data_IF_967156910559
#
_entry.id   IF_967156910559
#
_cell.length_a   1.000
_cell.length_b   1.000
_cell.length_c   1.000
_cell.angle_alpha   90.00
_cell.angle_beta   90.00
_cell.angle_gamma   90.00
#
_symmetry.space_group_name_H-M   'P 1'
#
loop_
_entity.id
_entity.type
_entity.pdbx_description
1 polymer ?
#
# COMPACT_ATOMS: atom_id res chain seq x y z
N UNK A 1 -52.44 10.82 -82.42
CA UNK A 1 -53.37 10.64 -80.71
C UNK A 1 -51.70 9.97 -80.37
N UNK A 2 -51.14 10.67 -79.14
CA UNK A 2 -49.71 10.88 -79.18
C UNK A 2 -49.87 10.09 -77.12
N UNK A 3 -49.09 9.37 -77.24
CA UNK A 3 -49.22 8.28 -76.27
C UNK A 3 -48.38 8.79 -75.12
N UNK A 4 -48.95 8.39 -73.73
CA UNK A 4 -49.00 8.47 -72.08
C UNK A 4 -47.19 8.75 -71.65
N UNK A 5 -46.49 9.16 -70.96
CA UNK A 5 -45.67 8.64 -69.99
C UNK A 5 -46.32 9.38 -68.53
N UNK A 6 -46.48 8.25 -67.31
CA UNK A 6 -46.87 8.61 -66.14
C UNK A 6 -45.55 8.79 -65.42
N UNK A 7 -46.12 10.05 -64.65
CA UNK A 7 -44.89 9.76 -63.32
C UNK A 7 -45.09 8.74 -61.94
N UNK A 8 -44.20 8.54 -61.24
CA UNK A 8 -43.89 7.54 -60.09
C UNK A 8 -42.58 7.97 -59.47
N UNK A 9 -42.66 8.79 -58.16
CA UNK A 9 -41.41 8.46 -57.35
C UNK A 9 -41.46 7.65 -56.62
N UNK A 10 -40.20 7.23 -56.59
CA UNK A 10 -39.89 6.12 -55.54
C UNK A 10 -38.43 6.70 -55.08
N UNK A 11 -39.79 6.57 -53.48
CA UNK A 11 -38.91 7.24 -52.29
C UNK A 11 -38.22 6.01 -51.65
N UNK A 12 -36.74 6.28 -51.93
CA UNK A 12 -35.99 5.48 -50.70
C UNK A 12 -35.97 5.36 -49.49
N UNK A 13 -36.56 4.57 -48.57
CA UNK A 13 -36.68 4.31 -47.57
C UNK A 13 -35.52 3.67 -47.11
N UNK A 14 -33.93 4.16 -46.34
CA UNK A 14 -32.93 3.88 -45.90
C UNK A 14 -33.46 2.98 -44.45
N UNK A 15 -33.36 1.80 -44.06
CA UNK A 15 -33.71 1.39 -43.01
C UNK A 15 -32.46 0.97 -42.55
N UNK A 16 -31.95 2.49 -41.31
CA UNK A 16 -30.41 2.22 -40.78
C UNK A 16 -30.37 1.13 -39.83
N UNK A 17 -29.88 0.41 -40.42
CA UNK A 17 -29.55 -1.13 -39.01
C UNK A 17 -28.78 -0.73 -37.89
N UNK A 18 -29.48 -0.86 -36.82
CA UNK A 18 -28.41 -0.90 -35.54
C UNK A 18 -27.88 -2.35 -35.36
N UNK A 19 -26.79 -1.51 -35.87
CA UNK A 19 -25.59 -3.07 -35.51
C UNK A 19 -26.02 -3.73 -33.65
N UNK A 20 -26.50 -4.14 -33.11
CA UNK A 20 -26.52 -4.39 -32.04
C UNK A 20 -25.09 -5.40 -31.83
N UNK A 21 -24.13 -5.05 -31.34
CA UNK A 21 -23.07 -5.67 -31.63
C UNK A 21 -23.61 -6.51 -29.89
N UNK A 22 -24.27 -7.91 -29.96
CA UNK A 22 -24.40 -8.96 -28.95
C UNK A 22 -22.65 -8.84 -28.44
N UNK A 23 -22.61 -8.41 -27.08
CA UNK A 23 -21.64 -8.92 -26.13
C UNK A 23 -21.72 -10.92 -26.06
N UNK A 24 -21.14 -11.19 -26.77
CA UNK A 24 -21.35 -13.07 -26.35
C UNK A 24 -21.48 -13.03 -24.88
N UNK A 25 -22.55 -13.56 -24.53
CA UNK A 25 -22.86 -13.92 -23.25
C UNK A 25 -22.08 -15.39 -22.57
N UNK A 26 -20.68 -14.69 -22.28
CA UNK A 26 -19.76 -15.92 -21.99
C UNK A 26 -20.32 -16.55 -21.08
N UNK A 27 -20.54 -18.18 -21.12
CA UNK A 27 -20.70 -19.38 -20.47
C UNK A 27 -18.96 -19.70 -19.25
N UNK A 28 -19.20 -19.82 -18.66
CA UNK A 28 -17.86 -19.65 -17.55
C UNK A 28 -17.05 -18.22 -17.70
N UNK A 29 -16.98 -17.77 -16.89
CA UNK A 29 -16.77 -16.42 -16.69
C UNK A 29 -15.61 -16.69 -14.77
N UNK A 30 -14.43 -16.83 -15.63
CA UNK A 30 -13.65 -17.21 -14.23
C UNK A 30 -12.80 -15.72 -14.51
N UNK A 31 -13.16 -14.94 -12.91
CA UNK A 31 -12.40 -13.75 -12.47
C UNK A 31 -10.96 -14.70 -11.08
N UNK A 32 -9.88 -14.20 -11.49
CA UNK A 32 -9.17 -13.88 -10.47
C UNK A 32 -8.40 -12.60 -10.13
N UNK A 33 -7.92 -12.50 -9.35
CA UNK A 33 -7.95 -10.81 -8.76
C UNK A 33 -6.86 -11.20 -7.22
N UNK A 34 -5.87 -11.20 -7.76
CA UNK A 34 -4.66 -10.39 -5.88
C UNK A 34 -4.46 -9.13 -6.16
N UNK A 35 -4.24 -8.99 -4.61
CA UNK A 35 -3.83 -7.71 -4.22
C UNK A 35 -3.33 -8.10 -3.22
N UNK A 36 -2.58 -6.74 -2.18
CA UNK A 36 -1.70 -6.98 -1.08
C UNK A 36 -2.48 -7.71 0.45
N UNK A 37 -3.77 -7.75 -0.04
CA UNK A 37 -4.86 -8.76 1.03
C UNK A 37 -4.78 -10.20 0.93
N UNK A 38 -5.10 -10.29 -0.34
CA UNK A 38 -5.31 -11.65 -0.88
C UNK A 38 -5.60 -11.65 -2.06
N UNK A 39 -5.62 -13.41 -2.40
CA UNK A 39 -6.11 -13.59 -3.74
C UNK A 39 -7.66 -13.85 -3.73
N UNK A 40 -8.92 -12.96 -3.94
CA UNK A 40 -9.82 -13.91 -4.23
C UNK A 40 -10.15 -14.42 -5.63
N UNK A 41 -10.87 -15.70 -5.64
CA UNK A 41 -11.41 -16.34 -6.60
C UNK A 41 -12.94 -16.51 -7.09
N UNK A 42 -13.13 -16.08 -8.33
CA UNK A 42 -14.84 -15.88 -8.44
C UNK A 42 -14.97 -16.38 -9.93
N UNK A 43 -15.59 -18.00 -9.97
CA UNK A 43 -16.18 -18.39 -10.77
C UNK A 43 -17.11 -18.68 -11.06
N UNK A 44 -17.92 -18.17 -12.44
CA UNK A 44 -19.89 -18.13 -12.17
C UNK A 44 -20.41 -18.94 -13.55
N UNK A 45 -21.14 -19.06 -13.84
CA UNK A 45 -21.43 -19.45 -15.07
C UNK A 45 -21.57 -21.00 -15.08
N UNK A 46 -20.67 -21.92 -14.72
CA UNK A 46 -20.32 -22.95 -15.10
C UNK A 46 -21.56 -24.41 -15.01
N UNK A 47 -21.40 -24.90 -15.75
CA UNK A 47 -21.86 -26.38 -16.11
C UNK A 47 -22.60 -27.38 -14.46
N UNK A 48 -23.75 -27.58 -14.65
CA UNK A 48 -23.81 -28.29 -13.45
C UNK A 48 -23.11 -30.02 -13.18
N UNK A 49 -22.13 -30.25 -12.77
CA UNK A 49 -21.25 -31.15 -12.80
C UNK A 49 -19.93 -30.85 -11.66
N UNK A 50 -18.86 -32.29 -12.15
CA UNK A 50 -17.79 -31.76 -11.18
C UNK A 50 -16.94 -31.23 -12.09
N UNK A 51 -16.85 -29.67 -11.68
CA UNK A 51 -15.80 -29.03 -12.02
C UNK A 51 -14.95 -29.08 -11.25
N UNK A 52 -13.50 -28.58 -11.35
CA UNK A 52 -12.85 -28.17 -9.97
C UNK A 52 -11.46 -27.49 -10.62
N UNK A 53 -11.30 -26.87 -9.31
CA UNK A 53 -10.32 -25.53 -9.40
C UNK A 53 -9.23 -25.56 -8.56
N UNK A 54 -7.70 -25.46 -8.93
CA UNK A 54 -6.70 -25.68 -8.11
C UNK A 54 -6.12 -24.11 -7.69
N UNK A 55 -5.78 -24.18 -7.10
CA UNK A 55 -5.26 -22.58 -6.36
C UNK A 55 -3.52 -22.42 -6.11
N UNK A 56 -2.47 -22.24 -6.71
CA UNK A 56 -1.05 -22.31 -6.53
C UNK A 56 -0.64 -20.71 -6.32
N UNK A 57 0.29 -20.54 -4.98
CA UNK A 57 0.75 -19.35 -4.92
C UNK A 57 2.84 -19.90 -4.69
N UNK A 58 3.10 -19.36 -5.56
CA UNK A 58 4.46 -19.43 -5.56
C UNK A 58 4.91 -21.05 -5.60
N UNK A 59 4.19 -22.05 -6.13
CA UNK A 59 4.25 -23.37 -6.56
C UNK A 59 3.90 -24.33 -5.61
N UNK A 60 3.49 -23.12 -4.15
CA UNK A 60 2.90 -24.44 -3.46
C UNK A 60 1.09 -24.02 -3.39
N UNK A 61 0.12 -25.33 -2.93
CA UNK A 61 -0.79 -25.51 -3.51
C UNK A 61 -1.70 -25.14 -2.34
N UNK A 62 -2.78 -23.61 -2.45
CA UNK A 62 -3.21 -23.60 -1.38
C UNK A 62 -4.77 -23.87 -1.23
N UNK A 63 -5.22 -24.35 -2.15
CA UNK A 63 -6.55 -25.38 -2.79
C UNK A 63 -6.50 -26.15 -4.04
N UNK A 64 -7.28 -27.22 -3.66
CA UNK A 64 -7.72 -28.30 -5.17
C UNK A 64 -9.00 -28.77 -4.64
N UNK A 65 -9.81 -28.30 -5.30
CA UNK A 65 -11.30 -28.73 -4.75
C UNK A 65 -12.59 -28.81 -5.81
N UNK A 66 -13.21 -29.94 -6.17
CA UNK A 66 -14.45 -29.24 -6.66
C UNK A 66 -15.54 -28.52 -6.57
N UNK A 67 -16.33 -27.93 -7.09
CA UNK A 67 -17.66 -26.95 -7.32
C UNK A 67 -18.41 -27.59 -8.40
N UNK A 68 -19.66 -27.34 -7.96
CA UNK A 68 -21.22 -27.55 -8.57
C UNK A 68 -21.25 -26.27 -9.99
N UNK A 69 -21.89 -25.17 -9.75
CA UNK A 69 -22.03 -24.42 -10.92
C UNK A 69 -21.05 -23.09 -10.68
N UNK A 70 -20.99 -22.72 -9.48
CA UNK A 70 -20.13 -21.54 -9.00
C UNK A 70 -19.25 -21.91 -7.83
N UNK A 71 -17.74 -21.19 -7.86
CA UNK A 71 -17.03 -21.15 -6.81
C UNK A 71 -16.79 -19.36 -5.88
N UNK A 72 -16.56 -19.17 -5.15
CA UNK A 72 -16.29 -17.87 -4.32
C UNK A 72 -15.25 -17.99 -3.17
N UNK A 73 -14.29 -18.03 -3.54
CA UNK A 73 -13.21 -17.83 -1.88
C UNK A 73 -12.13 -16.55 -2.32
N UNK A 74 -11.99 -16.06 -1.23
CA UNK A 74 -10.99 -15.10 -0.53
C UNK A 74 -10.01 -15.46 0.03
N UNK A 75 -8.58 -15.66 -0.61
CA UNK A 75 -7.65 -16.49 0.07
C UNK A 75 -6.81 -15.45 1.08
N UNK A 76 -6.56 -15.00 2.31
CA UNK A 76 -5.92 -13.77 2.53
C UNK A 76 -4.50 -14.19 2.73
N UNK A 77 -3.58 -13.88 2.52
CA UNK A 77 -2.15 -14.18 2.70
C UNK A 77 -1.86 -14.01 4.01
N UNK A 78 -2.09 -13.35 5.35
CA UNK A 78 -2.34 -13.65 6.49
C UNK A 78 -2.37 -15.06 7.32
N UNK A 79 -3.85 -15.32 6.55
CA UNK A 79 -4.42 -16.55 7.15
C UNK A 79 -3.41 -17.70 6.46
N UNK A 80 -2.23 -17.67 5.85
CA UNK A 80 -1.54 -18.85 5.01
C UNK A 80 -0.20 -18.79 5.35
N UNK A 81 0.13 -17.60 5.75
CA UNK A 81 1.46 -17.41 6.43
C UNK A 81 2.24 -16.40 4.53
N UNK A 82 1.70 -16.45 4.56
CA UNK A 82 2.22 -15.57 2.95
C UNK A 82 2.30 -13.72 2.85
N UNK A 83 3.75 -13.44 3.04
CA UNK A 83 4.13 -11.90 2.68
C UNK A 83 3.61 -12.15 1.60
N UNK A 84 3.03 -10.22 0.85
CA UNK A 84 2.14 -9.92 0.06
C UNK A 84 3.08 -9.88 -0.29
N UNK A 85 4.10 -8.72 0.15
CA UNK A 85 5.92 -8.10 -0.61
C UNK A 85 6.61 -9.42 -1.22
N UNK A 86 6.29 -10.86 -0.78
CA UNK A 86 7.40 -11.73 -1.43
C UNK A 86 6.93 -12.46 -2.48
N UNK A 87 5.27 -12.33 -2.64
CA UNK A 87 4.92 -13.21 -3.55
C UNK A 87 5.28 -13.45 -4.89
N UNK A 88 5.89 -14.19 -5.68
CA UNK A 88 5.92 -13.70 -7.18
C UNK A 88 5.35 -13.97 -8.06
N UNK A 89 4.65 -15.40 -7.92
CA UNK A 89 3.90 -15.68 -8.85
C UNK A 89 2.45 -16.11 -8.40
N UNK A 90 1.14 -16.43 -8.94
CA UNK A 90 0.15 -17.21 -8.78
C UNK A 90 -0.78 -17.67 -9.80
N UNK A 91 -1.55 -18.76 -9.62
CA UNK A 91 -2.52 -19.25 -10.17
C UNK A 91 -3.49 -20.18 -10.10
N UNK A 92 -4.36 -19.80 -10.78
CA UNK A 92 -5.76 -20.40 -10.43
C UNK A 92 -6.30 -21.38 -12.08
N UNK A 93 -5.92 -22.72 -11.94
CA UNK A 93 -6.46 -23.76 -12.62
C UNK A 93 -8.15 -24.11 -12.46
N UNK A 94 -8.81 -23.84 -13.73
CA UNK A 94 -10.10 -24.08 -13.38
C UNK A 94 -10.55 -25.62 -14.91
N UNK A 95 -10.57 -26.71 -14.40
CA UNK A 95 -11.33 -27.99 -15.20
C UNK A 95 -12.45 -27.74 -15.19
N UNK A 96 -13.16 -27.81 -16.39
CA UNK A 96 -14.22 -27.89 -16.68
C UNK A 96 -14.83 -29.01 -17.30
N UNK A 97 -16.24 -29.47 -16.24
CA UNK A 97 -16.40 -30.67 -16.17
C UNK A 97 -17.58 -30.91 -17.83
N UNK A 98 -17.77 -29.77 -19.05
CA UNK A 98 -18.52 -30.36 -20.07
C UNK A 98 -17.58 -29.87 -21.25
N UNK A 99 -16.17 -30.03 -21.37
CA UNK A 99 -15.25 -30.16 -21.93
C UNK A 99 -14.28 -28.78 -21.69
N UNK A 100 -12.40 -29.14 -22.47
CA UNK A 100 -11.34 -28.97 -22.20
C UNK A 100 -11.35 -27.61 -23.17
N UNK A 101 -12.63 -26.97 -23.82
CA UNK A 101 -12.45 -25.50 -23.98
C UNK A 101 -12.91 -24.39 -23.24
N UNK A 102 -13.81 -25.02 -22.36
CA UNK A 102 -13.68 -24.41 -20.76
C UNK A 102 -13.04 -24.34 -19.84
N UNK A 103 -11.86 -25.21 -20.17
CA UNK A 103 -10.65 -24.91 -19.01
C UNK A 103 -10.33 -23.73 -19.32
N UNK A 104 -9.75 -23.41 -17.97
CA UNK A 104 -8.62 -21.87 -17.87
C UNK A 104 -7.61 -21.68 -16.97
N UNK A 105 -6.65 -21.52 -17.52
CA UNK A 105 -6.04 -20.90 -16.04
C UNK A 105 -5.91 -19.25 -16.10
N UNK A 106 -5.93 -19.00 -14.99
CA UNK A 106 -5.40 -17.12 -14.74
C UNK A 106 -4.55 -17.44 -13.72
N UNK A 107 -3.43 -16.12 -14.31
CA UNK A 107 -2.06 -16.43 -13.93
C UNK A 107 -1.92 -14.66 -13.31
N UNK A 108 -1.10 -14.62 -12.16
CA UNK A 108 -0.22 -13.47 -12.16
C UNK A 108 0.38 -13.50 -11.22
N UNK A 109 1.30 -12.07 -10.75
CA UNK A 109 2.65 -11.67 -10.07
C UNK A 109 3.38 -10.74 -10.34
N UNK A 110 4.51 -10.78 -9.98
CA UNK A 110 4.50 -9.99 -8.11
C UNK A 110 3.33 -9.03 -8.47
N UNK A 111 3.44 -8.85 -6.82
CA UNK A 111 2.16 -7.91 -6.34
C UNK A 111 3.10 -6.52 -6.68
N UNK A 112 2.10 -5.35 -6.82
CA UNK A 112 2.75 -4.45 -7.05
C UNK A 112 2.65 -3.76 -5.78
N UNK A 113 3.39 -2.44 -5.23
CA UNK A 113 3.34 -1.66 -4.24
C UNK A 113 2.83 -2.36 -2.91
N UNK A 114 3.22 -3.77 -2.66
CA UNK A 114 2.30 -4.51 -1.05
C UNK A 114 3.84 -4.37 -0.56
N UNK A 115 4.75 -3.48 -0.17
CA UNK A 115 5.55 -3.03 0.85
C UNK A 115 4.49 -2.26 1.62
N UNK A 116 4.54 -2.48 3.05
CA UNK A 116 3.76 -1.41 3.85
C UNK A 116 4.61 -0.54 3.88
N UNK A 117 4.07 1.22 3.66
CA UNK A 117 4.74 2.18 3.89
C UNK A 117 5.01 2.13 5.16
N UNK A 118 6.50 2.21 5.65
CA UNK A 118 6.80 2.14 6.98
C UNK A 118 7.06 3.76 6.91
N UNK A 119 6.98 4.40 7.86
CA UNK A 119 7.17 5.79 8.40
C UNK A 119 9.03 5.80 9.02
N UNK A 120 9.38 6.41 8.37
CA UNK A 120 11.19 6.43 8.77
C UNK A 120 11.34 7.16 10.37
N UNK A 121 11.96 6.57 11.23
CA UNK A 121 11.89 7.42 12.22
C UNK A 121 13.56 6.94 12.77
N UNK A 122 14.18 7.49 13.12
CA UNK A 122 15.79 7.49 13.87
C UNK A 122 15.65 7.26 15.37
N UNK A 123 16.65 6.46 15.78
CA UNK A 123 16.88 6.37 17.39
C UNK A 123 17.10 7.14 18.06
N UNK A 124 16.61 7.43 19.48
CA UNK A 124 17.42 9.02 20.23
C UNK A 124 18.86 8.56 20.80
N UNK A 125 20.36 8.66 20.25
CA UNK A 125 20.86 8.66 21.02
C UNK A 125 20.98 8.47 22.85
N UNK A 126 22.02 7.71 23.46
CA UNK A 126 21.48 8.11 24.96
C UNK A 126 22.57 9.54 25.36
N UNK A 127 22.41 10.04 26.19
CA UNK A 127 23.08 11.40 26.91
C UNK A 127 23.82 11.12 28.23
N UNK A 128 24.82 11.57 27.92
CA UNK A 128 26.10 11.89 29.26
C UNK A 128 26.25 13.26 30.04
N UNK A 129 26.28 13.04 31.09
CA UNK A 129 26.52 14.27 31.85
C UNK A 129 27.81 13.57 32.65
N UNK A 130 28.51 15.04 33.08
CA UNK A 130 29.44 15.39 34.49
C UNK A 130 29.38 14.39 35.93
N UNK A 131 28.30 13.87 35.91
CA UNK A 131 27.85 12.72 36.77
C UNK A 131 27.76 11.84 36.97
N UNK A 132 28.00 11.33 35.65
CA UNK A 132 28.19 9.37 35.16
C UNK A 132 29.71 9.45 35.19
N UNK A 133 30.10 8.27 35.68
CA UNK A 133 31.27 7.72 36.02
C UNK A 133 31.46 6.21 35.16
N UNK A 134 30.72 5.86 35.09
CA UNK A 134 30.66 4.22 34.22
C UNK A 134 29.86 4.54 33.15
N UNK A 135 29.81 3.42 32.28
CA UNK A 135 29.06 3.42 31.18
C UNK A 135 27.40 2.62 31.30
N UNK A 136 27.83 1.52 32.60
CA UNK A 136 26.51 1.03 33.46
C UNK A 136 25.40 2.13 33.86
N UNK A 137 26.15 3.41 34.34
CA UNK A 137 25.57 4.32 34.59
C UNK A 137 24.88 4.74 33.25
N UNK A 138 24.99 4.69 32.00
CA UNK A 138 24.03 5.91 30.89
C UNK A 138 22.95 5.34 30.93
N UNK A 139 21.67 6.27 31.17
CA UNK A 139 20.49 5.81 30.84
C UNK A 139 20.73 5.18 29.42
N UNK A 140 19.41 3.99 29.32
CA UNK A 140 18.79 4.29 27.90
C UNK A 140 18.09 4.60 27.66
N UNK A 141 17.52 5.68 25.86
CA UNK A 141 16.63 6.73 25.71
C UNK A 141 15.54 5.85 26.31
N UNK A 142 14.42 7.02 26.07
CA UNK A 142 12.95 6.85 26.53
C UNK A 142 12.43 6.15 25.64
N UNK A 143 11.57 4.81 25.57
CA UNK A 143 10.66 4.40 24.50
C UNK A 143 9.62 5.26 24.10
N UNK A 144 9.59 4.98 22.87
CA UNK A 144 8.24 5.86 22.12
C UNK A 144 7.67 4.59 21.39
N UNK A 145 6.38 4.87 20.65
CA UNK A 145 5.32 4.22 20.24
C UNK A 145 5.82 3.42 18.72
N UNK A 146 7.17 4.02 18.03
CA UNK A 146 8.23 3.55 17.03
C UNK A 146 9.57 2.48 17.67
N UNK A 147 10.21 2.95 18.78
CA UNK A 147 11.66 2.52 19.02
C UNK A 147 11.37 1.83 20.22
N UNK A 148 11.46 0.74 21.03
CA UNK A 148 11.56 0.67 22.70
C UNK A 148 13.65 0.28 22.72
N UNK A 149 13.84 0.24 23.96
CA UNK A 149 15.44 -0.27 23.98
C UNK A 149 14.98 -0.67 25.50
N UNK A 150 16.37 -1.74 25.35
CA UNK A 150 17.03 -2.38 26.25
C UNK A 150 18.37 -2.32 26.30
N UNK A 151 19.01 -1.95 27.52
CA UNK A 151 20.46 -2.30 28.06
C UNK A 151 20.79 -3.34 28.82
N UNK A 152 22.10 -3.77 28.11
CA UNK A 152 22.59 -4.88 28.28
C UNK A 152 24.30 -4.83 28.29
N UNK A 153 25.07 -5.67 28.93
CA UNK A 153 26.21 -5.76 28.37
C UNK A 153 26.75 -5.57 27.20
N UNK A 154 25.95 -5.63 26.12
CA UNK A 154 26.56 -5.26 24.44
C UNK A 154 26.30 -4.00 24.00
N UNK A 155 25.04 -3.48 24.63
CA UNK A 155 24.82 -1.96 25.22
C UNK A 155 23.93 -1.74 25.15
N UNK A 156 22.99 -0.80 24.02
CA UNK A 156 21.99 -0.57 24.00
C UNK A 156 21.28 -0.63 22.88
N UNK A 157 20.48 -2.04 22.78
CA UNK A 157 19.41 -2.64 21.90
C UNK A 157 18.28 -1.97 21.48
N UNK A 158 18.05 -0.98 20.74
CA UNK A 158 16.84 -0.27 20.16
C UNK A 158 16.06 -1.20 18.87
N UNK A 159 14.72 -1.84 19.33
CA UNK A 159 13.98 -2.42 18.43
C UNK A 159 12.78 -1.81 18.07
N UNK A 160 12.58 -1.66 17.06
CA UNK A 160 11.14 -1.21 15.97
C UNK A 160 10.29 -1.96 15.85
N UNK A 161 9.02 -0.92 15.93
CA UNK A 161 7.60 -1.18 16.14
C UNK A 161 7.31 -1.58 14.50
N UNK A 162 6.38 -2.09 14.49
CA UNK A 162 5.52 -2.94 13.24
C UNK A 162 5.14 -0.97 12.68
N UNK A 163 5.34 -0.56 11.45
CA UNK A 163 5.05 0.66 10.35
C UNK A 163 5.81 1.16 10.76
N UNK A 164 7.04 1.25 11.30
CA UNK A 164 8.12 1.85 11.17
C UNK A 164 9.19 1.28 10.22
N UNK A 165 10.19 1.90 9.67
CA UNK A 165 11.23 1.84 9.46
C UNK A 165 12.44 2.57 10.17
N UNK A 166 13.94 2.14 9.67
CA UNK A 166 15.31 2.87 10.32
C UNK A 166 15.27 4.15 9.04
N UNK A 167 15.40 4.82 10.00
CA UNK A 167 15.79 6.37 9.11
C UNK A 167 17.27 6.08 9.15
N UNK A 168 17.94 7.60 9.59
CA UNK A 168 19.07 7.59 9.86
C UNK A 168 19.43 7.09 11.24
N UNK A 169 20.77 6.37 10.86
CA UNK A 169 20.83 5.29 12.40
C UNK A 169 21.81 5.93 13.63
N UNK A 170 22.62 6.88 12.98
CA UNK A 170 23.50 7.91 13.83
C UNK A 170 24.63 6.51 14.03
N UNK A 171 24.91 6.92 15.41
CA UNK A 171 25.83 6.06 16.17
C UNK A 171 25.71 4.11 16.01
N UNK A 172 23.96 3.93 15.79
CA UNK A 172 23.57 2.85 16.00
C UNK A 172 24.39 1.85 14.85
N UNK A 173 24.57 0.77 15.02
CA UNK A 173 24.93 -0.41 14.30
C UNK A 173 23.42 -1.46 13.97
N UNK A 174 22.74 -1.33 12.97
CA UNK A 174 21.85 -2.00 12.43
C UNK A 174 22.34 -3.33 12.75
N UNK A 175 21.39 -4.70 12.82
CA UNK A 175 21.56 -5.82 13.15
C UNK A 175 20.16 -6.60 12.39
N UNK A 176 19.38 -6.51 12.43
CA UNK A 176 18.32 -6.41 11.61
C UNK A 176 17.24 -5.73 10.89
N UNK A 177 16.31 -6.02 9.80
CA UNK A 177 15.65 -4.79 9.79
C UNK A 177 14.45 -4.28 10.59
N UNK A 178 14.34 -4.93 12.02
CA UNK A 178 13.85 -4.25 13.10
C UNK A 178 14.62 -4.05 14.50
N UNK A 179 15.85 -4.13 14.04
CA UNK A 179 16.81 -4.05 15.66
C UNK A 179 18.21 -2.91 15.12
N UNK A 180 18.45 -2.38 15.82
CA UNK A 180 19.96 -1.77 16.03
C UNK A 180 20.61 -1.72 17.26
N UNK A 181 21.74 -1.55 17.63
CA UNK A 181 22.63 -1.46 18.71
C UNK A 181 23.40 -0.13 18.60
N UNK A 182 23.81 0.35 19.77
CA UNK A 182 24.01 1.45 20.00
C UNK A 182 25.21 0.47 21.19
N UNK A 183 26.40 0.16 20.52
CA UNK A 183 27.20 -1.08 21.35
C UNK A 183 27.95 0.17 22.29
N UNK A 184 28.26 -0.77 23.47
CA UNK A 184 28.98 -0.88 24.72
C UNK A 184 30.79 0.34 24.12
N UNK A 185 31.23 -0.28 23.41
CA UNK A 185 32.33 0.49 22.94
C UNK A 185 32.03 1.90 22.50
N UNK A 186 31.13 2.48 21.69
CA UNK A 186 30.78 3.61 21.80
C UNK A 186 29.72 4.69 22.63
N UNK A 187 29.33 3.68 23.89
CA UNK A 187 29.43 4.68 25.20
C UNK A 187 30.34 4.88 26.01
N UNK A 188 31.21 3.90 25.72
CA UNK A 188 32.73 3.97 26.65
C UNK A 188 33.12 5.56 25.66
N UNK A 189 33.30 5.92 24.24
CA UNK A 189 33.92 6.70 23.58
C UNK A 189 33.01 8.18 24.12
N UNK A 190 31.55 7.92 23.84
CA UNK A 190 30.78 9.03 24.22
C UNK A 190 31.11 9.82 25.59
N UNK A 191 31.63 8.79 26.87
CA UNK A 191 31.68 9.28 27.63
C UNK A 191 33.22 9.90 28.07
N UNK A 192 34.33 9.13 27.43
CA UNK A 192 35.56 9.94 27.14
C UNK A 192 35.38 11.31 26.71
N UNK A 193 34.18 11.20 25.83
CA UNK A 193 34.07 12.36 25.07
C UNK A 193 33.50 13.44 25.48
N UNK A 194 33.03 13.01 26.77
CA UNK A 194 32.54 14.26 27.75
C UNK A 194 33.72 15.64 28.28
N UNK A 195 33.65 16.42 27.34
CA UNK A 195 34.29 17.55 28.17
C UNK A 195 33.82 18.56 29.34
N UNK A 196 34.04 18.12 30.20
CA UNK A 196 33.73 18.63 31.69
C UNK A 196 34.82 19.49 32.08
N UNK A 197 34.14 20.95 31.22
CA UNK A 197 35.20 22.19 31.27
C UNK A 197 35.38 22.40 32.90
N UNK A 198 36.71 21.79 33.58
CA UNK A 198 36.80 22.25 34.83
C UNK A 198 36.84 23.71 34.87
N UNK A 199 35.50 24.59 35.58
CA UNK A 199 35.79 25.91 36.30
C UNK A 199 37.24 26.32 36.14
N UNK A 200 37.68 27.36 35.36
CA UNK A 200 39.06 28.37 35.55
C UNK A 200 38.91 28.33 37.12
N UNK A 201 39.50 28.16 38.16
CA UNK A 201 40.22 28.57 39.39
C UNK A 201 40.33 30.37 39.17
N UNK A 202 39.05 30.35 40.13
CA UNK A 202 39.25 32.34 39.74
C UNK A 202 40.85 32.81 40.18
N UNK A 203 41.32 33.15 38.75
CA UNK A 203 42.07 34.00 38.99
C UNK A 203 42.02 34.92 39.90
N UNK A 204 43.11 35.35 41.48
CA UNK A 204 42.78 36.48 42.15
C UNK A 204 42.53 37.41 41.92
N UNK A 205 41.28 38.31 42.15
CA UNK A 205 41.15 39.65 41.39
C UNK A 205 41.97 40.62 42.23
N UNK A 206 42.19 41.51 41.24
CA UNK A 206 43.44 42.49 41.90
C UNK A 206 42.50 43.27 42.77
N UNK A 207 43.32 43.40 44.20
CA UNK A 207 42.85 44.09 44.82
C UNK A 207 41.87 45.56 44.69
N UNK A 208 40.93 45.96 45.06
CA UNK A 208 40.52 47.09 44.56
C UNK A 208 41.17 48.61 45.18
N UNK A 209 42.00 49.20 44.28
CA UNK A 209 42.83 50.58 44.93
C UNK A 209 41.71 51.63 45.03
N UNK A 210 41.60 52.01 46.10
CA UNK A 210 40.28 53.04 46.99
C UNK A 210 40.18 54.07 45.64
N UNK A 211 38.88 54.46 45.37
CA UNK A 211 38.67 55.61 45.00
C UNK A 211 38.28 56.04 45.62
N UNK A 212 37.88 57.47 45.81
CA UNK A 212 38.10 58.80 46.76
C UNK A 212 36.06 58.68 46.69
N UNK A 213 35.70 59.02 47.62
CA UNK A 213 34.18 59.19 47.89
C UNK A 213 33.58 60.53 47.01
N UNK A 214 32.68 59.73 45.72
CA UNK A 214 31.70 60.14 45.24
C UNK A 214 30.22 60.46 46.15
N UNK A 215 30.15 62.07 45.50
CA UNK A 215 28.57 62.63 46.75
C UNK A 215 27.88 62.13 46.83
N UNK A 216 26.96 61.59 47.70
CA UNK A 216 25.70 60.93 48.38
C UNK A 216 24.68 61.54 47.59
N UNK A 217 24.10 61.18 46.32
CA UNK A 217 22.43 61.64 46.22
C UNK A 217 21.01 60.81 46.73
N UNK A 218 20.60 61.98 47.26
CA UNK A 218 19.52 61.17 48.13
C UNK A 218 18.65 60.38 47.76
N UNK A 219 17.77 59.52 48.25
CA UNK A 219 17.17 58.42 47.51
C UNK A 219 15.50 59.40 47.11
N UNK A 220 15.06 59.61 46.17
CA UNK A 220 13.94 59.54 45.49
C UNK A 220 12.27 58.88 45.97
N UNK A 221 11.49 59.16 46.20
CA UNK A 221 10.55 58.11 47.17
C UNK A 221 10.16 57.09 46.06
N UNK A 222 9.98 56.24 46.90
CA UNK A 222 9.46 54.55 45.68
C UNK A 222 7.84 54.67 45.48
N UNK A 223 7.49 54.63 44.55
CA UNK A 223 5.91 55.22 44.32
C UNK A 223 5.24 53.27 44.67
N UNK A 224 4.19 53.94 45.31
CA UNK A 224 3.10 52.62 46.44
C UNK A 224 2.65 51.81 45.32
N UNK A 225 2.46 50.36 45.34
CA UNK A 225 2.06 49.07 44.50
C UNK A 225 1.00 49.39 44.23
N UNK A 226 0.41 49.60 43.48
CA UNK A 226 -0.91 49.50 42.79
C UNK A 226 -1.60 47.90 42.84
N UNK A 227 -2.99 48.02 43.36
CA UNK A 227 -3.55 46.73 43.59
C UNK A 227 -3.58 46.11 42.32
N UNK A 228 -3.66 44.92 42.76
CA UNK A 228 -4.09 43.75 41.85
C UNK A 228 -5.54 43.67 41.37
N UNK A 229 -5.67 43.46 39.92
CA UNK A 229 -7.17 43.04 39.70
C UNK A 229 -7.33 41.84 40.16
N UNK A 230 -8.43 41.39 40.91
CA UNK A 230 -9.20 40.46 41.35
C UNK A 230 -9.78 39.33 39.84
N UNK A 231 -9.50 38.19 39.79
CA UNK A 231 -10.19 37.44 38.58
C UNK A 231 -11.32 37.26 38.83
N UNK A 232 -12.18 37.35 37.55
CA UNK A 232 -13.16 37.41 36.92
C UNK A 232 -13.71 35.77 37.07
N UNK A 233 -15.10 35.38 37.87
CA UNK A 233 -15.24 33.89 37.98
C UNK A 233 -15.68 33.39 35.95
N UNK A 234 -15.28 32.50 36.46
CA UNK A 234 -15.37 31.18 35.14
C UNK A 234 -16.54 31.18 34.52
N UNK A 235 -16.97 31.19 33.36
CA UNK A 235 -18.54 30.81 32.54
C UNK A 235 -18.20 29.48 32.15
N UNK A 236 -18.67 28.38 32.76
CA UNK A 236 -18.90 27.38 32.25
C UNK A 236 -19.79 27.03 30.71
N UNK A 237 -18.89 26.15 30.25
CA UNK A 237 -19.62 26.23 28.57
C UNK A 237 -20.60 25.42 28.96
N UNK A 238 -21.87 25.60 28.56
CA UNK A 238 -23.05 24.88 28.49
C UNK A 238 -22.62 23.93 26.72
N UNK A 239 -23.30 22.79 27.35
CA UNK A 239 -22.79 21.64 26.34
C UNK A 239 -24.22 21.90 25.12
N UNK A 240 -23.11 22.06 23.89
CA UNK A 240 -23.89 22.18 22.40
C UNK A 240 -25.08 21.26 22.30
N UNK A 241 -26.17 21.31 21.56
CA UNK A 241 -26.58 20.13 21.55
C UNK A 241 -26.28 19.74 19.88
N UNK A 242 -26.04 18.17 19.59
CA UNK A 242 -25.66 17.76 19.18
C UNK A 242 -26.88 17.64 17.25
N UNK A 243 -26.04 18.65 16.59
CA UNK A 243 -26.52 18.23 15.27
C UNK A 243 -26.27 17.05 14.45
N UNK A 244 -27.53 16.43 14.37
CA UNK A 244 -27.46 15.03 13.50
C UNK A 244 -27.61 15.51 12.31
N UNK A 245 -26.40 14.70 11.45
CA UNK A 245 -26.42 15.14 9.80
C UNK A 245 -27.71 14.09 9.16
N UNK A 246 -27.79 15.12 8.08
CA UNK A 246 -28.66 14.30 7.15
C UNK A 246 -28.20 13.54 6.45
N UNK A 247 -29.21 12.58 5.67
CA UNK A 247 -28.13 11.78 4.73
C UNK A 247 -28.06 12.76 3.22
N UNK A 248 -27.14 12.35 3.10
CA UNK A 248 -26.28 12.74 1.76
C UNK A 248 -26.62 11.33 0.66
N UNK A 249 -27.63 11.92 -0.40
CA UNK A 249 -27.90 11.98 -1.29
C UNK A 249 -26.48 11.21 -2.41
N UNK A 250 -26.59 9.72 -2.53
CA UNK A 250 -25.54 9.51 -3.27
C UNK A 250 -24.94 9.77 -4.50
N UNK A 251 -23.55 10.51 -4.56
CA UNK A 251 -23.50 10.83 -6.18
C UNK A 251 -22.93 9.16 -6.80
N UNK A 252 -23.78 9.01 -7.92
CA UNK A 252 -23.39 7.59 -8.58
C UNK A 252 -21.78 7.34 -8.65
N UNK A 253 -20.97 6.01 -8.61
CA UNK A 253 -19.62 5.62 -9.41
C UNK A 253 -19.30 6.32 -10.98
N UNK A 254 -18.40 7.26 -10.97
CA UNK A 254 -18.05 7.30 -12.20
C UNK A 254 -17.32 5.95 -12.95
N UNK A 255 -17.99 5.48 -14.14
CA UNK A 255 -17.23 3.88 -14.57
C UNK A 255 -16.19 4.81 -14.91
N UNK A 256 -14.91 3.91 -14.57
CA UNK A 256 -13.45 4.38 -15.39
C UNK A 256 -13.53 3.62 -16.87
N UNK A 257 -12.98 4.70 -17.80
CA UNK A 257 -12.49 4.73 -18.78
C UNK A 257 -11.81 3.33 -18.63
N UNK A 258 -12.56 2.14 -18.85
CA UNK A 258 -11.58 1.27 -19.91
C UNK A 258 -11.41 1.39 -21.35
N UNK A 259 -10.41 1.88 -21.73
CA UNK A 259 -10.03 2.27 -23.14
C UNK A 259 -9.96 1.11 -24.15
N UNK A 260 -11.38 0.85 -25.00
CA UNK A 260 -11.43 -0.46 -26.24
C UNK A 260 -9.94 0.24 -27.02
N UNK A 261 -8.86 -0.22 -27.22
CA UNK A 261 -8.09 0.38 -27.96
C UNK A 261 -8.51 -0.70 -29.50
N UNK A 262 -9.16 -0.13 -30.14
CA UNK A 262 -9.57 -0.69 -31.60
C UNK A 262 -8.25 -0.85 -32.08
N UNK A 263 -7.67 -2.08 -32.20
CA UNK A 263 -6.29 -2.35 -33.11
C UNK A 263 -6.76 -4.43 -33.68
N UNK A 264 -7.20 -4.47 -34.66
CA UNK A 264 -6.85 -5.56 -34.97
C UNK A 264 -7.94 -6.03 -36.30
N UNK A 265 -8.49 -5.26 -37.01
CA UNK A 265 -9.76 -6.52 -37.75
C UNK A 265 -9.80 -5.94 -39.22
N UNK A 266 -8.69 -5.98 -39.70
CA UNK A 266 -7.91 -5.93 -40.76
C UNK A 266 -6.74 -7.17 -40.97
N UNK A 267 -7.04 -8.39 -42.02
CA UNK A 267 -6.54 -9.65 -42.11
C UNK A 267 -6.26 -10.69 -41.95
N UNK A 268 -7.78 -11.67 -41.70
CA UNK A 268 -8.12 -12.47 -41.92
C UNK A 268 -9.10 -13.22 -43.19
N UNK A 269 -9.14 -12.11 -44.12
CA UNK A 269 -9.87 -12.49 -45.18
C UNK A 269 -9.42 -12.99 -46.70
N UNK A 270 -8.20 -13.61 -46.48
CA UNK A 270 -7.26 -14.78 -47.26
C UNK A 270 -7.09 -15.66 -46.79
N UNK A 271 -8.13 -16.59 -46.07
CA UNK A 271 -7.12 -18.01 -45.96
C UNK A 271 -8.76 -19.14 -46.02
N UNK A 272 -9.40 -17.98 -46.84
CA UNK A 272 -10.76 -19.14 -47.30
C UNK A 272 -10.88 -19.64 -48.45
N UNK A 273 -9.71 -19.19 -49.50
CA UNK A 273 -9.74 -19.85 -50.78
C UNK A 273 -8.36 -20.64 -51.01
N UNK A 274 -7.64 -20.59 -49.80
CA UNK A 274 -7.09 -22.30 -50.38
C UNK A 274 -7.20 -23.43 -49.76
N UNK A 275 -8.30 -23.47 -48.74
CA UNK A 275 -8.86 -24.18 -48.14
C UNK A 275 -10.18 -25.53 -49.14
N UNK A 276 -10.19 -24.43 -49.96
CA UNK A 276 -11.84 -25.13 -50.68
C UNK A 276 -11.16 -26.36 -51.72
N UNK A 277 -9.85 -26.50 -52.53
CA UNK A 277 -9.60 -26.71 -53.49
C UNK A 277 -9.30 -28.21 -52.78
N UNK A 278 -8.15 -28.82 -51.35
CA UNK A 278 -8.05 -29.96 -51.48
C UNK A 278 -8.81 -30.81 -51.19
N UNK A 279 -10.21 -30.33 -50.75
CA UNK A 279 -11.24 -31.56 -50.43
C UNK A 279 -11.86 -32.05 -51.41
N UNK A 280 -12.08 -31.18 -52.34
CA UNK A 280 -12.34 -31.65 -54.03
C UNK A 280 -11.53 -32.72 -54.43
N UNK A 281 -10.39 -32.37 -54.54
CA UNK A 281 -9.35 -33.33 -55.27
C UNK A 281 -9.47 -34.71 -54.90
N UNK A 282 -9.59 -34.75 -53.02
CA UNK A 282 -9.12 -35.83 -52.27
C UNK A 282 -10.01 -36.99 -52.94
N UNK A 283 -11.68 -36.55 -53.12
CA UNK A 283 -13.12 -37.23 -53.45
C UNK A 283 -12.42 -37.81 -54.93
N UNK A 284 -12.28 -36.82 -55.82
CA UNK A 284 -11.37 -37.68 -57.14
C UNK A 284 -10.78 -38.91 -57.16
N UNK A 285 -9.89 -38.71 -56.11
CA UNK A 285 -8.69 -40.07 -56.59
C UNK A 285 -9.77 -41.49 -56.05
N UNK A 286 -10.51 -41.84 -55.10
CA UNK A 286 -11.19 -42.86 -54.18
C UNK A 286 -12.14 -43.08 -55.16
N UNK A 287 -12.09 -43.08 -56.60
CA UNK A 287 -13.41 -43.72 -56.99
C UNK A 287 -12.90 -44.41 -58.63
N UNK A 288 -11.79 -44.19 -58.90
CA UNK A 288 -11.07 -45.17 -59.99
C UNK A 288 -10.20 -45.85 -59.70
N UNK A 289 -9.80 -46.53 -58.36
CA UNK A 289 -9.10 -47.92 -58.14
C UNK A 289 -10.35 -48.63 -57.60
N UNK A 290 -11.28 -48.95 -58.03
CA UNK A 290 -12.35 -50.47 -57.40
C UNK A 290 -13.03 -50.64 -58.47
#
# INVERSE_FOLDING_TARGET
MKKILAGGALMALALGGLVATATPASAHTPVAKADCTGLTVDLTAYSNGRNSVTVVVDGKELEATTFARSFHETYEWAGHGIDPASVKSWSVAIDATDGNQFDRTLRGGPLEDCTPTTTPVSPAAPTVNCDITSVDEIAKPEDTESITYTKDAAGILATLSRGFAWGDLGPYTQQSTTTATYPAAALAELLEAQECETEPTPTPTPTPTEAAPTPVTTPTPTPTPSAEPTPSPSVTPTPSASASPAPVAGTPPILASTGAQVGGAILFALLLVAGGFGLVWARKRIHNNG
#
